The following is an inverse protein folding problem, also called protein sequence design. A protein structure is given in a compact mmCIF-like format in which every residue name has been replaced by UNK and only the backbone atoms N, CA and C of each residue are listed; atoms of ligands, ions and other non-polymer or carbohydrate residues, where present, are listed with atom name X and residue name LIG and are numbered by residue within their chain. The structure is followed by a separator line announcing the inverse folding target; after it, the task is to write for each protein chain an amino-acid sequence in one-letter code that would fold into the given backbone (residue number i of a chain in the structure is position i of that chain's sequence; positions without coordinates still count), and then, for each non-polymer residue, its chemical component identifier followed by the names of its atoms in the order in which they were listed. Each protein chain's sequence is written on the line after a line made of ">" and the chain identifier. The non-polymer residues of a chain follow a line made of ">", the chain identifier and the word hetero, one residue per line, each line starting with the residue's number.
data_IF_894493173274
#
_entry.id   IF_894493173274
#
_cell.length_a   1.000
_cell.length_b   1.000
_cell.length_c   1.000
_cell.angle_alpha   90.00
_cell.angle_beta   90.00
_cell.angle_gamma   90.00
#
_symmetry.space_group_name_H-M   'P 1'
#
loop_
_entity.id
_entity.type
_entity.pdbx_description
1 polymer ?
#
# COMPACT_ATOMS: atom_id res chain seq x y z
N UNK A 1 7.43 -23.15 5.67
CA UNK A 1 6.94 -24.24 6.07
C UNK A 1 7.02 -25.67 5.65
N UNK A 2 7.96 -26.75 6.03
CA UNK A 2 7.76 -28.38 6.34
C UNK A 2 7.08 -29.19 7.02
N UNK A 3 6.45 -29.32 6.28
CA UNK A 3 5.43 -30.65 7.00
C UNK A 3 5.14 -31.89 6.56
N UNK A 4 5.86 -32.77 7.49
CA UNK A 4 5.39 -34.47 6.75
C UNK A 4 4.90 -34.61 8.07
N UNK A 5 3.65 -35.45 7.58
CA UNK A 5 3.43 -37.00 8.92
C UNK A 5 2.69 -35.72 10.36
N UNK A 6 2.50 -34.62 10.03
CA UNK A 6 1.78 -33.95 11.71
C UNK A 6 0.59 -33.82 12.09
N UNK A 7 0.52 -34.57 12.94
CA UNK A 7 -0.84 -34.89 13.49
C UNK A 7 -1.31 -34.01 14.48
N UNK A 8 -2.19 -33.55 14.04
CA UNK A 8 -3.08 -32.00 15.21
C UNK A 8 -4.48 -32.75 15.52
N UNK A 9 -4.41 -32.69 16.99
CA UNK A 9 -5.69 -33.23 17.34
C UNK A 9 -7.08 -32.18 17.08
N UNK A 10 -8.13 -33.11 16.69
CA UNK A 10 -9.42 -32.03 16.42
C UNK A 10 -9.72 -31.33 17.45
N UNK A 11 -9.33 -31.59 18.42
CA UNK A 11 -9.88 -29.88 19.42
C UNK A 11 -9.16 -28.91 19.21
N UNK A 12 -7.96 -28.81 18.18
CA UNK A 12 -7.14 -27.81 17.97
C UNK A 12 -7.64 -27.00 16.56
N UNK A 13 -9.00 -27.53 16.10
CA UNK A 13 -9.88 -27.25 14.75
C UNK A 13 -10.21 -25.60 15.42
N UNK A 14 -10.39 -24.40 14.53
CA UNK A 14 -10.50 -23.14 14.74
C UNK A 14 -12.48 -23.66 14.48
N UNK A 15 -13.43 -23.58 15.56
CA UNK A 15 -14.75 -23.59 15.50
C UNK A 15 -15.74 -23.02 14.25
N UNK A 16 -16.00 -23.82 13.40
CA UNK A 16 -17.13 -22.92 12.47
C UNK A 16 -16.54 -22.67 11.34
N UNK A 17 -15.27 -22.72 10.90
CA UNK A 17 -14.41 -22.67 9.56
C UNK A 17 -14.32 -24.22 9.00
N UNK A 18 -14.34 -24.10 7.47
CA UNK A 18 -13.91 -25.14 6.66
C UNK A 18 -13.40 -24.84 5.96
N UNK A 19 -12.09 -25.29 4.99
CA UNK A 19 -11.63 -25.08 3.98
C UNK A 19 -10.92 -23.97 3.92
N UNK A 20 -11.30 -23.14 2.57
CA UNK A 20 -10.21 -21.80 2.79
C UNK A 20 -10.88 -20.51 3.59
N UNK A 21 -12.46 -20.64 3.87
CA UNK A 21 -13.24 -19.63 4.35
C UNK A 21 -12.28 -19.00 5.51
N UNK A 22 -11.57 -19.59 6.31
CA UNK A 22 -11.16 -18.95 7.43
C UNK A 22 -10.20 -18.43 7.59
N UNK A 23 -8.88 -19.27 6.51
CA UNK A 23 -7.87 -18.16 5.76
C UNK A 23 -8.28 -17.02 5.36
N UNK A 24 -9.23 -16.87 3.89
CA UNK A 24 -9.37 -15.65 3.23
C UNK A 24 -10.10 -14.77 4.08
N UNK A 25 -11.05 -14.74 5.36
CA UNK A 25 -11.54 -13.66 5.82
C UNK A 25 -10.28 -13.18 6.65
N UNK A 26 -9.08 -13.68 7.35
CA UNK A 26 -8.50 -12.72 7.78
C UNK A 26 -7.57 -12.15 6.61
N UNK A 27 -7.26 -12.85 5.82
CA UNK A 27 -6.90 -11.88 4.87
C UNK A 27 -7.53 -11.06 4.09
N UNK A 28 -8.50 -10.96 4.73
CA UNK A 28 -9.53 -9.84 4.57
C UNK A 28 -9.51 -8.40 4.91
N UNK A 29 -9.28 -9.21 6.17
CA UNK A 29 -8.98 -8.18 7.21
C UNK A 29 -7.26 -7.60 7.50
N UNK A 30 -6.71 -8.53 7.06
CA UNK A 30 -5.20 -7.64 6.81
C UNK A 30 -4.59 -7.28 5.64
N UNK A 31 -5.51 -6.87 4.75
CA UNK A 31 -5.87 -6.13 3.66
C UNK A 31 -6.50 -4.85 3.96
N UNK A 32 -7.27 -4.93 4.28
CA UNK A 32 -8.04 -3.64 5.44
C UNK A 32 -7.03 -2.55 5.59
N UNK A 33 -6.05 -3.35 6.82
CA UNK A 33 -5.36 -2.89 7.36
C UNK A 33 -4.03 -2.11 7.00
N UNK A 34 -3.41 -2.60 5.42
CA UNK A 34 -2.80 -2.58 4.61
C UNK A 34 -3.00 -1.34 3.76
N UNK A 35 -4.46 -0.81 3.89
CA UNK A 35 -5.30 0.17 3.00
C UNK A 35 -4.64 1.26 3.77
N UNK A 36 -4.55 1.22 5.34
CA UNK A 36 -4.31 2.83 6.06
C UNK A 36 -2.59 2.79 6.00
N UNK A 37 -2.38 1.57 6.52
CA UNK A 37 -0.57 1.50 6.55
C UNK A 37 0.32 2.01 5.62
N UNK A 38 0.13 1.84 4.22
CA UNK A 38 0.64 2.63 3.42
C UNK A 38 0.74 3.82 2.75
N UNK A 39 -0.62 4.73 3.64
CA UNK A 39 -0.60 6.14 3.78
C UNK A 39 0.18 6.40 4.45
N UNK A 40 0.66 5.85 5.53
CA UNK A 40 1.53 6.04 6.67
C UNK A 40 3.16 6.44 5.89
N UNK A 41 3.47 5.25 4.94
CA UNK A 41 4.95 5.24 4.21
C UNK A 41 4.88 6.31 3.22
N UNK A 42 3.71 6.79 2.64
CA UNK A 42 3.49 7.57 1.66
C UNK A 42 3.49 8.75 2.12
N UNK A 43 3.23 9.58 3.65
CA UNK A 43 3.38 10.60 3.98
C UNK A 43 4.83 10.56 4.38
N UNK A 44 5.34 9.88 5.35
CA UNK A 44 6.80 9.58 5.42
C UNK A 44 8.01 9.85 4.44
N UNK A 45 7.44 9.57 3.38
CA UNK A 45 8.53 9.75 1.96
C UNK A 45 7.72 11.35 1.56
N UNK A 46 7.31 11.64 2.16
CA UNK A 46 6.58 12.86 1.08
C UNK A 46 7.22 13.99 2.29
N UNK A 47 7.17 13.59 3.55
CA UNK A 47 7.85 14.68 4.41
C UNK A 47 9.13 14.73 4.89
N UNK A 48 9.53 13.68 4.69
CA UNK A 48 11.43 13.78 4.36
C UNK A 48 11.63 14.41 2.90
N UNK A 49 10.96 14.00 1.48
CA UNK A 49 11.41 14.87 0.94
C UNK A 49 11.00 16.34 0.93
N UNK A 50 10.39 17.18 0.96
CA UNK A 50 9.70 18.35 1.41
C UNK A 50 10.85 18.92 1.85
N UNK A 51 11.56 18.17 3.07
CA UNK A 51 12.26 18.71 4.44
C UNK A 51 13.35 18.97 3.80
N UNK A 52 13.68 17.78 2.94
CA UNK A 52 15.05 17.57 1.92
C UNK A 52 15.57 18.72 1.11
N UNK A 53 13.95 18.61 0.41
CA UNK A 53 14.32 20.05 -0.85
C UNK A 53 14.20 21.75 -0.72
N UNK A 54 13.66 21.79 1.14
CA UNK A 54 13.67 23.17 1.21
C UNK A 54 14.99 23.54 1.60
N UNK A 55 15.83 22.37 2.55
CA UNK A 55 17.31 22.83 3.10
C UNK A 55 18.30 22.82 2.10
N UNK A 56 18.33 21.43 0.82
CA UNK A 56 19.25 21.29 -0.01
C UNK A 56 19.14 22.15 -1.24
N UNK A 57 20.29 22.84 -1.08
CA UNK A 57 21.01 23.74 -2.56
C UNK A 57 21.65 23.78 -3.84
N UNK A 58 20.92 24.01 -4.42
CA UNK A 58 21.70 23.57 -5.69
C UNK A 58 21.43 25.36 -6.77
N UNK A 59 22.49 25.32 -7.72
CA UNK A 59 22.17 26.71 -8.47
C UNK A 59 21.67 27.78 -7.60
N UNK A 60 22.26 28.05 -6.18
CA UNK A 60 22.14 29.10 -5.11
C UNK A 60 21.09 29.11 -4.81
N UNK A 61 19.74 28.36 -4.61
CA UNK A 61 18.75 28.33 -4.24
C UNK A 61 18.41 26.78 -3.72
N UNK A 62 17.67 26.70 -2.81
CA UNK A 62 16.65 25.26 -2.07
C UNK A 62 16.01 24.59 -3.69
N UNK A 63 16.21 23.36 -3.45
CA UNK A 63 16.17 22.61 -5.04
C UNK A 63 14.46 22.38 -4.79
N UNK A 64 13.79 23.19 -3.96
CA UNK A 64 12.04 23.04 -3.69
C UNK A 64 11.55 24.31 -4.64
N UNK A 65 12.93 25.18 -4.84
CA UNK A 65 12.26 26.15 -5.51
C UNK A 65 12.30 26.32 -7.70
N UNK A 66 12.24 24.67 -7.48
CA UNK A 66 12.63 24.23 -9.55
C UNK A 66 11.30 23.74 -9.63
N UNK A 67 10.76 23.82 -10.97
CA UNK A 67 9.69 23.37 -11.15
C UNK A 67 9.02 21.53 -11.23
N UNK A 68 10.32 21.48 -11.40
CA UNK A 68 10.18 19.41 -11.61
C UNK A 68 10.43 18.98 -10.24
N UNK A 69 10.75 19.84 -9.27
CA UNK A 69 10.67 19.59 -8.04
C UNK A 69 9.17 19.84 -7.01
N UNK A 70 8.85 21.10 -7.24
CA UNK A 70 7.40 21.19 -7.24
C UNK A 70 6.41 20.24 -7.76
N UNK A 71 6.43 19.83 -9.04
CA UNK A 71 5.35 19.06 -9.99
C UNK A 71 5.50 17.57 -9.20
N UNK A 72 6.72 17.12 -8.41
CA UNK A 72 6.79 15.98 -7.49
C UNK A 72 6.23 16.02 -6.65
N UNK A 73 6.40 17.37 -5.70
CA UNK A 73 5.74 16.92 -4.39
C UNK A 73 4.23 17.67 -4.23
N UNK A 74 3.62 18.08 -5.44
CA UNK A 74 2.22 18.41 -5.76
C UNK A 74 1.67 16.91 -6.28
N UNK A 75 2.71 16.35 -7.13
CA UNK A 75 1.43 14.95 -7.56
C UNK A 75 1.52 13.86 -6.35
N UNK A 76 2.71 13.93 -5.35
CA UNK A 76 2.73 13.10 -4.02
C UNK A 76 1.42 13.55 -2.94
N UNK A 77 0.86 14.54 -2.96
CA UNK A 77 0.56 15.22 -1.73
C UNK A 77 -1.34 15.10 -2.73
N UNK A 78 -1.27 15.15 -3.84
CA UNK A 78 -2.48 15.07 -4.41
C UNK A 78 -2.84 13.37 -4.88
N UNK A 79 -2.02 12.83 -4.73
CA UNK A 79 -1.96 11.38 -4.47
C UNK A 79 -2.19 10.72 -3.07
N UNK A 80 -1.69 11.19 -2.51
CA UNK A 80 -1.91 10.81 -0.48
C UNK A 80 -3.38 11.51 -0.32
N UNK A 81 -3.88 12.48 -0.72
CA UNK A 81 -5.00 13.25 -0.58
C UNK A 81 -5.97 11.82 -0.67
N UNK A 82 -6.15 11.85 -1.86
CA UNK A 82 -6.78 10.81 -2.39
C UNK A 82 -7.00 9.30 -1.64
N UNK A 83 -6.00 8.60 -1.68
CA UNK A 83 -5.87 7.32 -0.90
C UNK A 83 -6.39 7.69 0.74
N UNK A 84 -6.43 8.65 1.33
CA UNK A 84 -7.06 9.20 2.55
C UNK A 84 -8.30 8.77 2.41
N UNK A 85 -8.96 9.55 1.40
CA UNK A 85 -10.30 10.02 1.28
C UNK A 85 -10.73 8.44 0.86
N UNK A 86 -10.12 7.84 -0.20
CA UNK A 86 -10.54 6.04 -0.27
C UNK A 86 -10.92 5.32 1.57
N UNK A 87 -9.45 5.92 1.46
CA UNK A 87 -9.55 4.81 2.64
C UNK A 87 -10.47 4.94 3.99
N UNK A 88 -11.07 6.57 4.37
CA UNK A 88 -12.09 6.96 5.26
C UNK A 88 -13.88 6.31 4.43
N UNK A 89 -13.90 6.31 3.38
CA UNK A 89 -14.86 5.91 2.84
C UNK A 89 -14.90 4.44 2.94
N UNK A 90 -13.54 3.85 2.96
CA UNK A 90 -13.92 2.21 3.04
C UNK A 90 -14.26 1.76 5.06
N UNK A 91 -13.68 2.98 5.69
CA UNK A 91 -14.13 2.95 6.81
C UNK A 91 -15.19 3.42 6.93
N UNK A 92 -16.23 4.18 6.95
CA UNK A 92 -17.79 4.63 6.47
C UNK A 92 -18.44 3.45 6.19
N UNK A 93 -17.99 2.53 5.03
CA UNK A 93 -18.62 1.32 4.18
C UNK A 93 -18.42 0.43 5.14
N UNK A 94 -17.44 0.36 6.18
CA UNK A 94 -17.23 -1.02 7.16
C UNK A 94 -18.07 -0.78 8.31
N UNK A 95 -17.88 0.29 9.08
CA UNK A 95 -19.09 0.82 9.74
C UNK A 95 -20.37 0.83 9.60
N UNK A 96 -20.91 1.06 8.20
CA UNK A 96 -22.08 0.72 8.37
C UNK A 96 -22.37 -1.15 7.41
N UNK A 97 -21.07 -1.78 7.83
CA UNK A 97 -21.80 -3.34 7.14
C UNK A 97 -21.93 -3.62 5.64
N UNK A 98 -21.72 -2.65 4.57
CA UNK A 98 -21.64 -2.40 3.46
C UNK A 98 -19.96 -2.73 2.75
N UNK A 99 -19.47 -3.06 3.41
CA UNK A 99 -18.20 -2.66 3.23
C UNK A 99 -17.77 -4.82 2.43
N UNK A 100 -17.85 -4.82 1.27
CA UNK A 100 -17.57 -6.21 0.54
C UNK A 100 -15.77 -6.32 0.08
N UNK A 101 -15.41 -7.55 -0.14
CA UNK A 101 -14.30 -7.83 -0.43
C UNK A 101 -13.25 -7.61 -1.40
N UNK A 102 -14.73 -6.81 -2.39
CA UNK A 102 -13.82 -6.04 -3.61
C UNK A 102 -13.41 -4.56 -3.23
N UNK A 103 -14.08 -3.87 -2.48
CA UNK A 103 -14.05 -2.76 -2.01
C UNK A 103 -12.18 -2.60 -1.19
N UNK A 104 -12.22 -3.41 -0.71
CA UNK A 104 -10.69 -3.85 0.14
C UNK A 104 -9.79 -3.93 -0.78
N UNK A 105 -10.28 -4.80 -1.71
CA UNK A 105 -9.44 -4.91 -2.88
C UNK A 105 -8.62 -3.32 -4.02
N UNK A 106 -9.50 -3.08 -4.15
CA UNK A 106 -9.41 -1.65 -4.70
C UNK A 106 -8.60 -1.08 -3.92
N UNK A 107 -8.90 -0.55 -2.56
CA UNK A 107 -7.79 -0.03 -2.02
C UNK A 107 -6.98 -0.64 -1.42
N UNK A 108 -6.51 -1.63 -1.11
CA UNK A 108 -5.28 -2.37 -1.68
C UNK A 108 -4.62 -1.77 -2.66
N UNK A 109 -4.71 -2.32 -3.77
CA UNK A 109 -4.44 -2.06 -5.18
C UNK A 109 -3.85 -0.54 -5.23
N UNK A 110 -4.89 0.40 -5.07
CA UNK A 110 -4.51 1.86 -5.30
C UNK A 110 -3.65 2.48 -4.39
N UNK A 111 -3.57 1.92 -3.10
CA UNK A 111 -2.97 2.61 -1.74
C UNK A 111 -1.40 2.36 -2.14
N UNK A 112 -1.34 0.76 -2.33
CA UNK A 112 0.25 0.55 -2.53
C UNK A 112 0.78 0.81 -3.43
N UNK A 113 -0.01 0.99 -4.63
CA UNK A 113 0.66 2.22 -5.95
C UNK A 113 1.16 2.93 -5.85
N UNK A 114 0.42 3.68 -4.90
CA UNK A 114 0.30 5.32 -4.79
C UNK A 114 1.27 5.54 -4.17
N UNK A 115 1.99 4.76 -3.11
CA UNK A 115 3.05 4.56 -2.00
C UNK A 115 4.52 4.29 -2.23
N UNK A 116 4.40 3.46 -3.47
CA UNK A 116 5.54 3.03 -4.81
C UNK A 116 5.99 4.53 -5.20
N UNK A 117 4.60 5.13 -5.80
CA UNK A 117 5.06 6.39 -6.49
C UNK A 117 5.87 6.95 -5.80
N UNK A 118 5.17 7.14 -4.48
CA UNK A 118 5.75 8.50 -3.41
C UNK A 118 7.31 8.14 -2.69
N UNK A 119 7.36 7.02 -2.94
CA UNK A 119 8.64 6.95 -2.27
C UNK A 119 9.98 6.72 -3.69
N UNK A 120 9.14 6.32 -4.25
CA UNK A 120 10.25 6.76 -5.42
C UNK A 120 10.67 7.89 -5.61
N UNK A 121 9.16 9.05 -5.77
CA UNK A 121 9.34 10.23 -6.06
C UNK A 121 10.37 11.18 -4.86
N UNK A 122 10.02 10.53 -3.88
CA UNK A 122 11.03 11.09 -2.50
C UNK A 122 12.64 10.81 -3.13
N UNK A 123 12.84 9.20 -3.30
CA UNK A 123 14.23 8.89 -3.68
C UNK A 123 14.74 9.56 -4.52
N UNK A 124 14.16 10.34 -5.63
CA UNK A 124 14.60 10.95 -6.65
C UNK A 124 14.95 12.75 -6.03
N UNK A 125 14.09 12.80 -5.34
CA UNK A 125 14.22 14.36 -4.33
C UNK A 125 15.30 14.35 -3.87
N UNK A 126 15.76 13.38 -3.49
CA UNK A 126 17.09 13.09 -2.33
C UNK A 126 18.17 12.94 -3.61
N UNK A 127 18.16 12.14 -4.54
CA UNK A 127 19.38 12.15 -5.12
C UNK A 127 20.00 10.81 -4.90
N UNK A 128 21.30 10.55 -4.71
CA UNK A 128 22.28 10.07 -3.55
C UNK A 128 21.75 9.83 -2.50
N UNK A 129 21.48 10.80 -1.67
CA UNK A 129 21.03 10.34 -0.49
C UNK A 129 19.61 9.73 -0.06
N UNK A 130 18.93 9.34 -1.38
CA UNK A 130 17.84 8.55 -1.22
C UNK A 130 17.45 7.36 -0.97
N UNK A 131 19.00 7.00 -1.18
CA UNK A 131 19.41 5.24 -1.34
C UNK A 131 20.62 5.30 0.39
N UNK A 132 20.92 5.85 0.97
CA UNK A 132 21.44 5.86 2.56
C UNK A 132 20.54 5.83 3.44
N UNK A 133 20.82 5.14 4.48
CA UNK A 133 20.55 4.60 5.77
C UNK A 133 19.79 5.76 6.65
N UNK A 134 20.38 6.81 6.22
CA UNK A 134 20.19 7.88 6.87
C UNK A 134 18.83 8.27 7.29
N UNK A 135 17.51 8.13 5.91
CA UNK A 135 16.82 8.68 5.33
C UNK A 135 15.95 7.26 5.33
N UNK A 136 14.75 7.71 5.78
CA UNK A 136 13.90 6.28 5.76
C UNK A 136 13.16 6.02 4.04
N UNK A 137 13.67 6.72 3.84
CA UNK A 137 12.46 6.54 2.14
C UNK A 137 12.92 5.50 1.02
N UNK A 138 14.51 4.80 1.59
CA UNK A 138 14.35 3.49 0.92
C UNK A 138 14.31 2.08 1.32
N UNK A 139 14.45 2.36 2.89
CA UNK A 139 13.34 1.48 3.78
C UNK A 139 11.96 1.33 3.48
N UNK A 140 11.32 2.49 2.56
CA UNK A 140 9.97 2.19 2.53
C UNK A 140 9.30 1.89 1.24
N UNK A 141 10.86 1.89 0.21
CA UNK A 141 10.66 1.42 -1.17
C UNK A 141 11.33 0.19 -1.39
N UNK A 142 11.65 -0.52 -0.40
CA UNK A 142 12.06 -2.30 0.13
C UNK A 142 10.66 -3.17 0.45
N UNK A 143 10.39 -1.89 1.49
CA UNK A 143 9.29 -2.37 2.26
C UNK A 143 7.72 -2.80 1.40
N UNK A 144 7.95 -1.52 0.39
CA UNK A 144 6.57 -1.46 -0.35
C UNK A 144 6.95 -2.65 -1.20
N UNK A 145 7.75 -2.58 -1.79
CA UNK A 145 7.56 -4.11 -2.72
C UNK A 145 7.55 -5.23 -1.86
N UNK A 146 7.39 -5.34 -0.89
CA UNK A 146 7.11 -6.65 0.46
C UNK A 146 5.28 -6.37 -0.22
N UNK A 147 4.94 -5.17 0.35
CA UNK A 147 3.34 -5.21 0.28
C UNK A 147 2.88 -5.01 -0.83
N UNK A 148 3.39 -4.60 -1.73
CA UNK A 148 2.86 -4.63 -3.36
C UNK A 148 2.85 -6.41 -3.63
N UNK A 149 3.27 -7.50 -2.65
CA UNK A 149 3.58 -8.77 -3.27
C UNK A 149 2.57 -9.88 -2.53
N UNK A 150 2.58 -9.46 -1.03
CA UNK A 150 1.70 -9.99 -0.08
C UNK A 150 0.63 -9.77 0.08
N UNK A 151 -0.14 -11.06 0.63
CA UNK A 151 -1.80 -10.29 0.97
C UNK A 151 -2.24 -10.45 -0.43
N UNK A 152 -2.36 -11.42 -1.06
CA UNK A 152 -2.22 -10.58 -2.73
C UNK A 152 -1.78 -10.29 -3.46
N UNK A 153 -1.36 -10.49 -4.66
CA UNK A 153 -0.50 -9.48 -5.52
C UNK A 153 -1.41 -8.35 -6.33
N UNK A 154 -0.88 -7.31 -6.25
CA UNK A 154 -1.06 -6.49 -7.33
C UNK A 154 -2.30 -7.13 -8.64
N UNK A 155 -1.50 -8.20 -8.77
CA UNK A 155 -2.27 -8.70 -10.21
C UNK A 155 -3.52 -9.53 -9.71
N UNK A 156 -3.20 -10.51 -8.40
CA UNK A 156 -4.59 -11.41 -7.85
C UNK A 156 -5.91 -10.21 -7.45
N UNK A 157 -5.49 -8.92 -7.07
CA UNK A 157 -6.51 -7.55 -6.80
C UNK A 157 -7.22 -7.60 -8.12
N UNK A 158 -6.13 -7.01 -9.10
CA UNK A 158 -6.74 -6.91 -10.49
C UNK A 158 -7.60 -7.95 -11.42
N UNK A 159 -7.40 -9.17 -10.92
CA UNK A 159 -8.50 -10.37 -11.56
C UNK A 159 -9.78 -10.17 -10.88
N UNK A 160 -9.63 -10.42 -9.15
CA UNK A 160 -10.73 -9.77 -8.32
C UNK A 160 -11.28 -8.60 -9.00
N UNK A 161 -11.05 -7.20 -8.88
CA UNK A 161 -11.85 -6.45 -9.56
C UNK A 161 -12.58 -6.69 -10.68
N UNK A 162 -11.51 -6.94 -11.71
CA UNK A 162 -12.71 -7.65 -12.71
C UNK A 162 -13.15 -8.41 -13.10
N UNK A 163 -13.63 -9.51 -12.17
CA UNK A 163 -14.39 -10.36 -12.51
C UNK A 163 -15.91 -9.73 -11.37
N UNK A 164 -15.34 -9.00 -10.63
CA UNK A 164 -16.64 -8.43 -10.07
C UNK A 164 -17.29 -7.07 -10.85
N UNK A 165 -16.60 -6.64 -11.44
CA UNK A 165 -16.83 -5.70 -12.60
C UNK A 165 -17.74 -6.28 -13.63
N UNK A 166 -17.81 -7.36 -14.60
CA UNK A 166 -17.43 -7.68 -15.83
C UNK A 166 -18.89 -8.96 -15.23
N UNK A 167 -18.76 -9.39 -14.13
CA UNK A 167 -19.43 -10.62 -13.96
C UNK A 167 -18.70 -12.08 -14.83
N UNK A 168 -17.47 -12.14 -14.72
CA UNK A 168 -17.30 -12.80 -15.69
C UNK A 168 -15.59 -13.70 -14.89
N UNK A 169 -15.74 -14.71 -14.70
CA UNK A 169 -14.41 -15.41 -14.08
C UNK A 169 -13.01 -14.82 -14.70
N UNK A 170 -12.53 -14.83 -13.72
CA UNK A 170 -11.09 -13.58 -14.04
C UNK A 170 -10.08 -14.81 -13.83
N UNK A 171 -10.49 -15.60 -13.64
CA UNK A 171 -9.31 -17.18 -13.22
C UNK A 171 -10.15 -18.36 -13.10
N UNK A 172 -9.99 -19.74 -13.80
CA UNK A 172 -10.24 -20.86 -13.68
C UNK A 172 -9.58 -21.82 -13.00
#
# INVERSE_FOLDING_TARGET
>A
LFMKDVRVPDKNRLPGVEGLKGPLSCLTQARYSIVWGTIGAAIDCYEVALAYSKDRKQFSKPIAGFQLTQQKLVEMVQEITKAQLLAIQLGNLKDANLLDFSHISLGKKNNVAIARDCAKSAREILGANGIMDDYSVMRHMMNLETVYTYEGTHEIHTLILGQKITDLPAFE
#
